data_IF_963733998499
#
_entry.id   IF_963733998499
#
_cell.length_a   1.000
_cell.length_b   1.000
_cell.length_c   1.000
_cell.angle_alpha   90.00
_cell.angle_beta   90.00
_cell.angle_gamma   90.00
#
_symmetry.space_group_name_H-M   'P 1'
#
loop_
_entity.id
_entity.type
_entity.pdbx_description
1 polymer ?
#
# COMPACT_ATOMS: atom_id res chain seq x y z
N UNK A 1 -2.45 -1.79 16.94
CA UNK A 1 -1.45 -1.80 18.12
C UNK A 1 -0.20 -2.59 16.82
N UNK A 2 0.48 -1.59 17.35
CA UNK A 2 2.02 -1.90 16.62
C UNK A 2 2.69 -2.61 17.10
N UNK A 3 2.82 -4.34 17.13
CA UNK A 3 3.38 -5.11 17.80
C UNK A 3 4.60 -5.31 17.57
N UNK A 4 5.69 -4.99 18.29
CA UNK A 4 7.19 -5.16 17.89
C UNK A 4 7.11 -3.29 18.43
N UNK A 5 8.67 -3.19 19.36
CA UNK A 5 9.06 -2.21 20.28
C UNK A 5 10.19 -1.29 19.47
N UNK A 6 10.36 -2.00 17.97
CA UNK A 6 11.71 -1.37 17.36
C UNK A 6 11.26 -0.47 16.17
N UNK A 7 9.87 -0.89 15.78
CA UNK A 7 9.31 -0.36 14.27
C UNK A 7 9.19 1.22 14.50
N UNK A 8 9.57 1.74 13.48
CA UNK A 8 9.87 3.96 13.65
C UNK A 8 8.69 3.57 12.27
N UNK A 9 8.23 4.25 12.25
CA UNK A 9 7.22 5.05 11.49
C UNK A 9 7.30 6.00 11.03
N UNK A 10 7.35 6.85 10.05
CA UNK A 10 7.88 8.05 9.41
C UNK A 10 6.74 8.13 8.39
N UNK A 11 5.71 9.34 8.65
CA UNK A 11 4.77 9.46 7.85
C UNK A 11 5.46 10.70 7.15
N UNK A 12 4.64 10.92 5.92
CA UNK A 12 4.91 12.07 4.86
C UNK A 12 3.34 12.72 4.48
N UNK A 13 3.31 13.99 4.96
CA UNK A 13 2.18 14.48 4.77
C UNK A 13 2.30 15.40 4.16
N UNK A 14 1.74 15.87 3.32
CA UNK A 14 2.09 17.51 2.92
C UNK A 14 0.38 18.74 3.23
N UNK A 15 -0.14 18.61 3.49
CA UNK A 15 -0.84 19.32 4.44
C UNK A 15 -0.76 18.92 5.42
N UNK A 16 -0.38 20.32 6.71
CA UNK A 16 -1.06 20.45 8.13
C UNK A 16 -1.76 19.84 8.86
N UNK A 17 -2.71 20.33 7.98
CA UNK A 17 -4.18 20.54 8.15
C UNK A 17 -5.11 19.72 7.93
N UNK A 18 -4.35 18.40 7.21
CA UNK A 18 -5.50 17.15 7.54
C UNK A 18 -5.00 16.05 8.86
N UNK A 19 -3.38 16.52 8.95
CA UNK A 19 -3.18 15.92 10.44
C UNK A 19 -3.91 16.69 11.92
N UNK A 20 -4.44 17.71 12.00
CA UNK A 20 -5.08 18.84 12.22
C UNK A 20 -6.80 18.60 12.47
N UNK A 21 -7.16 18.14 11.09
CA UNK A 21 -8.65 17.75 11.44
C UNK A 21 -8.24 16.42 11.77
N UNK A 22 -7.62 15.29 11.00
CA UNK A 22 -7.77 14.36 12.13
C UNK A 22 -7.74 13.87 13.22
N UNK A 23 -7.08 14.71 14.41
CA UNK A 23 -6.91 14.84 15.79
C UNK A 23 -8.47 15.62 15.91
N UNK A 24 -8.81 16.32 15.35
CA UNK A 24 -9.83 17.23 15.85
C UNK A 24 -11.17 16.22 15.34
N UNK A 25 -11.74 15.69 14.37
CA UNK A 25 -12.76 15.67 14.06
C UNK A 25 -12.93 13.64 13.88
N UNK A 26 -11.48 13.04 13.90
CA UNK A 26 -11.45 11.67 13.56
C UNK A 26 -10.51 11.01 15.00
N UNK A 27 -10.90 11.54 16.08
CA UNK A 27 -9.92 11.36 17.60
C UNK A 27 -9.95 9.46 17.74
N UNK A 28 -10.57 8.49 17.00
CA UNK A 28 -10.41 7.14 16.83
C UNK A 28 -9.30 6.42 16.27
N UNK A 29 -9.40 7.66 15.03
CA UNK A 29 -8.18 7.05 13.75
C UNK A 29 -6.73 7.89 14.48
N UNK A 30 -6.98 9.25 14.65
CA UNK A 30 -5.71 9.82 15.19
C UNK A 30 -5.41 9.67 16.89
N UNK A 31 -5.76 8.85 17.62
CA UNK A 31 -5.23 8.23 18.74
C UNK A 31 -3.90 7.67 18.92
N UNK A 32 -3.32 7.23 17.92
CA UNK A 32 -2.08 7.10 17.67
C UNK A 32 -0.86 7.95 17.17
N UNK A 33 -1.64 8.51 16.97
CA UNK A 33 -0.03 9.55 16.02
C UNK A 33 0.44 10.65 17.62
N UNK A 34 0.15 10.48 18.01
CA UNK A 34 1.84 10.79 19.43
C UNK A 34 1.98 10.14 19.92
N UNK A 35 2.47 8.45 19.46
CA UNK A 35 2.83 7.38 20.01
C UNK A 35 4.95 7.82 19.58
N UNK A 36 5.52 7.67 20.59
CA UNK A 36 6.99 7.89 20.26
C UNK A 36 7.86 7.29 18.87
N UNK A 37 7.19 6.33 18.74
CA UNK A 37 7.33 5.36 17.12
C UNK A 37 6.97 5.94 16.01
N UNK A 38 5.97 7.02 16.06
CA UNK A 38 5.09 7.57 14.69
C UNK A 38 5.98 9.15 14.81
N UNK A 39 6.53 9.27 13.52
CA UNK A 39 7.18 10.68 13.10
C UNK A 39 6.45 11.36 12.28
N UNK A 40 6.23 12.38 11.95
CA UNK A 40 4.77 13.31 11.15
C UNK A 40 5.95 13.99 10.32
N UNK A 41 6.38 14.48 9.09
CA UNK A 41 6.52 15.42 8.11
C UNK A 41 5.97 15.76 7.25
N UNK A 42 6.04 17.17 7.57
CA UNK A 42 5.46 18.04 6.45
C UNK A 42 6.15 18.22 4.75
N UNK A 43 6.36 17.26 4.43
CA UNK A 43 6.97 17.60 3.19
C UNK A 43 6.52 16.73 2.15
N UNK A 44 7.12 16.88 0.58
CA UNK A 44 6.95 16.23 -0.52
C UNK A 44 7.13 14.82 -0.35
N UNK A 45 6.88 13.56 -0.30
CA UNK A 45 6.92 12.54 -0.78
C UNK A 45 7.35 12.04 -1.75
N UNK A 46 7.18 12.72 -2.99
CA UNK A 46 8.13 12.34 -3.90
C UNK A 46 9.83 12.68 -3.90
N UNK A 47 9.93 13.96 -3.44
CA UNK A 47 10.84 14.24 -3.16
C UNK A 47 12.01 13.57 -1.83
N UNK A 48 11.40 12.67 -1.06
CA UNK A 48 11.90 12.20 -0.09
C UNK A 48 12.12 11.33 -0.29
N UNK A 49 11.44 10.35 -1.18
CA UNK A 49 11.51 8.76 -1.17
C UNK A 49 13.02 8.65 -2.04
N UNK A 50 13.25 9.56 -3.42
CA UNK A 50 14.47 9.70 -4.09
C UNK A 50 15.79 9.63 -3.45
N UNK A 51 16.00 10.10 -1.95
CA UNK A 51 17.33 10.13 -1.38
C UNK A 51 17.26 9.13 -0.09
N UNK A 52 16.50 8.09 -0.48
CA UNK A 52 16.39 7.07 0.53
C UNK A 52 17.27 5.82 -0.16
N UNK A 53 18.11 5.35 0.52
CA UNK A 53 18.46 4.02 -0.21
C UNK A 53 18.24 2.55 1.02
N UNK A 54 17.76 1.56 0.93
CA UNK A 54 17.59 0.42 1.66
C UNK A 54 17.21 0.59 3.16
N UNK A 55 16.42 1.98 3.23
CA UNK A 55 16.01 2.34 4.86
C UNK A 55 14.98 1.48 5.38
N UNK A 56 13.75 1.00 4.55
CA UNK A 56 12.59 0.66 5.05
C UNK A 56 12.79 -0.85 4.51
N UNK A 57 11.88 -1.11 5.71
CA UNK A 57 11.01 -2.89 5.63
C UNK A 57 9.83 -2.48 4.90
N UNK A 58 9.22 -1.61 4.84
CA UNK A 58 7.71 -1.52 4.37
C UNK A 58 7.13 -0.10 4.20
N UNK A 59 7.12 -0.24 2.63
CA UNK A 59 6.42 1.35 2.15
C UNK A 59 5.01 1.22 1.70
N UNK A 60 3.95 2.12 2.87
CA UNK A 60 2.24 1.90 2.29
C UNK A 60 2.49 3.44 1.70
N UNK A 61 2.08 3.69 0.66
CA UNK A 61 1.14 4.01 -0.23
C UNK A 61 -0.48 4.41 -0.53
N UNK A 62 -0.64 5.01 0.39
CA UNK A 62 -1.75 5.75 0.73
C UNK A 62 -2.06 7.05 -0.01
N UNK A 63 -2.14 7.21 -1.12
CA UNK A 63 -2.47 8.30 -1.87
C UNK A 63 -3.93 8.56 -2.31
N UNK A 64 -4.18 9.83 -2.82
CA UNK A 64 -5.23 10.31 -3.26
C UNK A 64 -5.75 9.07 -5.05
N UNK A 65 -6.81 9.51 -5.70
CA UNK A 65 -7.00 9.54 -6.75
C UNK A 65 -5.35 9.25 -7.95
N UNK A 66 -5.22 8.81 -8.99
CA UNK A 66 -3.89 8.74 -9.88
C UNK A 66 -4.19 9.66 -10.64
N UNK A 67 -4.84 11.15 -10.40
CA UNK A 67 -5.20 12.24 -10.83
C UNK A 67 -4.80 13.42 -10.44
N UNK A 68 -4.39 14.31 -11.00
CA UNK A 68 -4.14 16.08 -10.46
C UNK A 68 -2.47 15.74 -9.20
N UNK A 69 -2.80 16.58 -8.21
CA UNK A 69 -1.70 16.44 -7.44
C UNK A 69 -0.99 14.87 -7.29
N UNK A 70 -1.53 14.12 -7.26
CA UNK A 70 -0.54 12.60 -6.93
C UNK A 70 -0.44 12.07 -7.92
N UNK A 71 -0.63 12.53 -9.45
CA UNK A 71 -0.44 11.74 -10.95
C UNK A 71 1.40 11.21 -10.12
N UNK A 72 1.71 12.24 -9.52
CA UNK A 72 3.53 11.70 -9.74
C UNK A 72 3.78 10.33 -9.16
N UNK A 73 2.75 10.34 -7.65
CA UNK A 73 2.98 8.86 -6.70
C UNK A 73 2.68 8.21 -7.91
N UNK A 74 1.90 7.58 -8.94
CA UNK A 74 2.05 6.58 -9.91
C UNK A 74 2.85 6.24 -10.88
N UNK A 75 3.74 7.07 -11.05
CA UNK A 75 4.91 7.20 -12.15
C UNK A 75 6.06 5.94 -12.12
N UNK A 76 6.63 5.55 -12.97
CA UNK A 76 7.15 4.21 -12.50
C UNK A 76 8.83 4.91 -11.84
N UNK A 77 9.45 6.01 -12.02
CA UNK A 77 10.27 6.49 -11.37
C UNK A 77 9.98 6.87 -10.03
N UNK A 78 8.95 6.86 -9.55
CA UNK A 78 8.76 7.04 -8.19
C UNK A 78 8.34 5.47 -7.37
N UNK A 79 7.77 4.26 -8.00
CA UNK A 79 8.49 2.79 -7.90
C UNK A 79 9.34 2.42 -8.08
N UNK A 80 10.33 3.50 -8.86
CA UNK A 80 12.19 3.08 -8.83
C UNK A 80 12.98 3.65 -7.58
N UNK A 81 11.95 4.58 -6.77
CA UNK A 81 12.67 5.27 -5.98
C UNK A 81 12.08 4.39 -4.79
N UNK A 82 10.92 3.92 -4.41
CA UNK A 82 10.26 3.13 -3.35
C UNK A 82 11.39 1.83 -3.69
N UNK A 83 11.53 1.05 -4.59
CA UNK A 83 12.65 0.05 -4.61
C UNK A 83 14.12 0.29 -4.33
N UNK A 84 14.18 1.32 -4.39
CA UNK A 84 15.26 1.57 -4.16
C UNK A 84 15.78 1.91 -2.47
N UNK A 85 14.21 2.65 -1.91
CA UNK A 85 14.39 2.92 -0.29
C UNK A 85 13.66 1.93 0.49
N UNK A 86 13.57 0.55 -0.16
CA UNK A 86 13.65 -0.79 -0.08
C UNK A 86 14.84 -1.91 0.61
N UNK A 87 14.65 -2.14 1.96
CA UNK A 87 15.60 -3.01 2.43
C UNK A 87 15.55 -4.29 1.28
N UNK A 88 16.75 -4.72 1.16
CA UNK A 88 16.37 -6.75 0.55
C UNK A 88 15.55 -7.43 0.77
N UNK A 89 14.57 -7.70 1.76
CA UNK A 89 13.50 -8.40 1.81
C UNK A 89 11.89 -7.33 2.13
N UNK A 90 12.25 -5.88 1.30
CA UNK A 90 11.40 -5.20 1.93
C UNK A 90 10.29 -5.29 0.64
N UNK A 91 9.09 -4.59 1.38
CA UNK A 91 7.69 -4.67 0.56
C UNK A 91 7.17 -3.44 0.56
N UNK A 92 6.63 -3.31 -0.81
CA UNK A 92 5.83 -2.01 -1.01
C UNK A 92 3.87 -2.69 -1.05
N UNK A 93 2.82 -2.02 -0.49
CA UNK A 93 1.90 -1.30 -0.71
C UNK A 93 1.08 -0.52 -1.05
N UNK A 94 0.57 -0.66 -1.82
CA UNK A 94 -0.05 0.63 -2.90
C UNK A 94 -1.84 0.75 -2.82
N UNK A 95 -2.47 1.73 -2.91
CA UNK A 95 -4.06 1.91 -3.18
C UNK A 95 -3.65 2.02 -4.92
N UNK A 96 -4.44 0.78 -5.69
CA UNK A 96 -5.03 1.42 -7.16
C UNK A 96 -6.37 1.97 -7.09
N UNK A 97 -7.48 1.69 -6.23
CA UNK A 97 -8.39 2.02 -7.14
C UNK A 97 -9.79 1.03 -6.99
N UNK A 98 -10.58 1.24 -8.10
CA UNK A 98 -11.69 0.18 -8.19
C UNK A 98 -11.66 -0.29 -9.88
N UNK A 99 -11.76 -1.51 -10.27
CA UNK A 99 -11.58 -1.99 -11.38
C UNK A 99 -13.45 -1.66 -12.48
N UNK A 100 -14.13 -0.76 -11.79
CA UNK A 100 -15.47 -0.85 -12.52
C UNK A 100 -16.19 0.40 -13.41
N UNK A 101 -15.10 1.51 -12.92
CA UNK A 101 -14.99 2.53 -13.76
C UNK A 101 -13.55 2.48 -14.67
N UNK A 102 -13.72 3.01 -16.16
CA UNK A 102 -13.31 2.87 -17.09
C UNK A 102 -11.56 4.23 -16.78
N UNK A 103 -11.98 4.94 -16.29
CA UNK A 103 -10.78 5.69 -15.51
C UNK A 103 -9.83 5.09 -14.74
N UNK A 104 -10.15 4.68 -13.45
CA UNK A 104 -9.93 4.01 -12.85
C UNK A 104 -8.97 2.35 -13.12
N UNK A 105 -10.20 1.52 -13.75
CA UNK A 105 -9.56 0.58 -14.51
C UNK A 105 -8.19 0.72 -15.36
N UNK A 106 -8.12 1.67 -15.97
CA UNK A 106 -7.01 2.37 -16.72
C UNK A 106 -5.78 2.38 -15.81
N UNK A 107 -6.29 3.37 -14.70
CA UNK A 107 -4.90 3.72 -13.97
C UNK A 107 -4.74 2.43 -13.09
N UNK A 108 -5.71 1.82 -13.08
CA UNK A 108 -5.16 0.55 -12.34
C UNK A 108 -4.04 -0.54 -12.98
N UNK A 109 -4.59 -0.85 -14.12
CA UNK A 109 -3.67 -1.19 -15.15
C UNK A 109 -1.90 -0.64 -15.41
N UNK A 110 -1.92 0.40 -15.66
CA UNK A 110 -1.10 1.27 -15.74
C UNK A 110 0.14 1.15 -14.59
N UNK A 111 -0.45 1.50 -13.08
CA UNK A 111 -0.35 0.81 -12.01
C UNK A 111 0.65 0.18 -11.85
N UNK A 112 -0.21 -1.26 -12.46
CA UNK A 112 0.50 -2.29 -11.66
C UNK A 112 1.14 -2.81 -13.22
N UNK A 113 1.30 -2.20 -14.35
CA UNK A 113 2.38 -2.26 -15.31
C UNK A 113 3.71 -1.93 -14.64
N UNK A 114 4.09 -0.69 -14.05
CA UNK A 114 5.18 -0.02 -13.64
C UNK A 114 5.66 -0.76 -12.56
N UNK A 115 4.82 -0.99 -11.65
CA UNK A 115 5.10 -1.97 -10.55
C UNK A 115 5.91 -3.46 -10.97
N UNK A 116 5.05 -3.74 -11.77
CA UNK A 116 5.42 -5.42 -12.16
C UNK A 116 6.66 -5.23 -12.94
N UNK A 117 7.04 -4.21 -14.03
CA UNK A 117 8.41 -3.77 -14.23
C UNK A 117 9.66 -3.70 -13.14
N UNK A 118 9.40 -3.18 -12.16
CA UNK A 118 10.27 -2.84 -11.43
C UNK A 118 10.31 -3.75 -10.23
N UNK A 119 9.49 -4.51 -9.71
CA UNK A 119 9.32 -5.30 -8.56
C UNK A 119 9.69 -6.76 -9.15
N UNK A 120 10.46 -7.40 -8.49
CA UNK A 120 10.30 -9.58 -8.43
C UNK A 120 9.35 -9.79 -8.61
N UNK A 121 8.36 -9.81 -7.40
CA UNK A 121 6.97 -10.37 -6.97
C UNK A 121 5.91 -8.68 -7.19
N UNK A 122 4.87 -9.07 -7.87
CA UNK A 122 4.06 -7.89 -7.92
C UNK A 122 3.01 -8.52 -7.73
N UNK A 123 1.43 -8.26 -7.46
CA UNK A 123 0.35 -8.95 -6.96
C UNK A 123 -0.64 -8.11 -6.45
N UNK A 124 -1.89 -7.93 -6.76
CA UNK A 124 -3.20 -7.06 -7.23
C UNK A 124 -3.55 -8.49 -6.04
N UNK A 125 -4.06 -7.35 -4.87
CA UNK A 125 -4.92 -8.35 -3.59
C UNK A 125 -6.83 -6.95 -3.75
N UNK A 126 -7.79 -7.59 -3.32
CA UNK A 126 -9.19 -6.81 -3.07
C UNK A 126 -9.39 -6.54 -1.23
N UNK A 127 -10.17 -5.80 -1.56
CA UNK A 127 -10.51 -5.11 0.17
C UNK A 127 -11.94 -4.94 -0.34
N UNK A 128 -12.70 -4.79 0.48
CA UNK A 128 -13.94 -4.76 0.65
C UNK A 128 -14.31 -3.04 1.98
N UNK A 129 -14.49 -1.87 1.15
CA UNK A 129 -14.10 -0.63 1.87
C UNK A 129 -15.66 0.03 1.39
N UNK A 130 -16.76 -0.38 2.06
CA UNK A 130 -18.13 0.39 2.48
C UNK A 130 -18.37 1.77 2.14
N UNK A 131 -17.27 2.57 2.39
CA UNK A 131 -17.20 4.08 1.96
C UNK A 131 -16.80 4.73 1.11
N UNK A 132 -16.28 3.96 -0.01
CA UNK A 132 -16.26 3.98 -1.34
C UNK A 132 -17.32 3.53 -2.57
N UNK A 133 -17.53 4.46 -3.20
CA UNK A 133 -19.02 4.24 -3.90
C UNK A 133 -18.77 2.39 -4.45
N UNK A 134 -17.82 1.83 -5.23
CA UNK A 134 -18.25 0.48 -5.71
C UNK A 134 -17.90 -0.33 -4.61
N UNK A 135 -17.64 -0.32 -3.00
CA UNK A 135 -17.16 -0.92 -2.16
C UNK A 135 -16.32 -2.41 -2.44
N UNK A 136 -15.89 -2.28 -3.44
CA UNK A 136 -14.81 -2.99 -3.84
C UNK A 136 -13.69 -2.28 -4.55
N UNK A 137 -12.52 -2.53 -3.88
CA UNK A 137 -11.45 -1.97 -3.58
C UNK A 137 -9.80 -2.56 -4.18
N UNK A 138 -9.23 -1.93 -4.98
CA UNK A 138 -7.80 -3.00 -5.03
C UNK A 138 -6.88 -2.37 -4.63
N UNK A 139 -5.65 -3.20 -4.40
CA UNK A 139 -4.32 -2.40 -3.65
C UNK A 139 -2.90 -3.48 -4.00
N UNK A 140 -2.05 -3.09 -4.39
CA UNK A 140 -1.02 -3.66 -5.29
C UNK A 140 0.14 -3.92 -4.04
N UNK A 141 0.51 -5.49 -4.32
CA UNK A 141 1.38 -5.67 -3.51
C UNK A 141 2.82 -5.80 -4.17
N UNK A 142 3.71 -5.21 -3.73
CA UNK A 142 4.87 -5.56 -4.51
C UNK A 142 6.19 -5.90 -3.13
N UNK A 143 7.15 -7.01 -3.48
CA UNK A 143 8.07 -7.38 -2.91
C UNK A 143 9.16 -7.40 -4.02
N UNK A 144 10.50 -7.22 -3.26
CA UNK A 144 11.88 -7.97 -3.63
C UNK A 144 12.26 -9.53 -2.88
N UNK A 145 11.44 -10.00 -1.99
CA UNK A 145 11.40 -11.16 -1.82
C UNK A 145 10.66 -11.80 -1.35
N UNK A 146 9.52 -11.70 -0.66
CA UNK A 146 8.42 -12.64 -0.87
C UNK A 146 7.20 -12.45 -0.87
N UNK A 147 6.36 -14.03 -1.59
CA UNK A 147 5.59 -13.83 -1.76
C UNK A 147 4.36 -14.02 -0.97
N UNK A 148 3.51 -13.35 -0.88
CA UNK A 148 1.91 -13.01 -0.41
C UNK A 148 1.31 -14.33 -0.12
N UNK A 149 1.48 -15.31 -0.09
CA UNK A 149 0.77 -16.27 -0.41
C UNK A 149 1.77 -17.42 0.21
N UNK A 150 2.84 -17.75 -0.34
CA UNK A 150 3.88 -18.78 -0.07
C UNK A 150 4.75 -18.82 0.75
N UNK A 151 4.96 -17.27 0.76
CA UNK A 151 5.76 -17.02 2.54
C UNK A 151 4.85 -16.64 3.32
N UNK A 152 3.70 -16.26 3.32
CA UNK A 152 2.76 -16.44 4.80
C UNK A 152 3.09 -16.94 5.95
N UNK A 153 3.56 -16.61 7.26
CA UNK A 153 4.01 -16.65 7.84
C UNK A 153 2.76 -16.67 8.94
N UNK A 154 1.35 -17.75 9.03
CA UNK A 154 0.80 -17.92 9.63
C UNK A 154 0.53 -17.68 11.27
N UNK A 155 1.82 -19.06 11.47
CA UNK A 155 2.18 -19.52 12.55
C UNK A 155 2.70 -18.28 13.51
N UNK A 156 3.55 -17.44 12.77
CA UNK A 156 3.69 -16.08 13.94
C UNK A 156 2.91 -15.42 13.97
N UNK A 157 1.84 -15.15 12.84
CA UNK A 157 0.97 -14.31 13.02
C UNK A 157 0.22 -14.51 14.44
N UNK A 158 -0.47 -16.22 14.31
CA UNK A 158 -1.77 -16.34 15.52
C UNK A 158 -0.30 -16.45 16.94
N UNK A 159 0.77 -16.77 17.06
CA UNK A 159 1.43 -16.37 17.92
C UNK A 159 1.83 -15.18 18.82
N UNK A 160 1.12 -13.54 17.66
CA UNK A 160 1.38 -12.70 18.29
C UNK A 160 -0.02 -12.64 18.85
N UNK A 161 -0.96 -13.17 18.85
CA UNK A 161 -2.37 -13.24 19.42
C UNK A 161 -2.93 -11.76 19.42
N UNK A 162 -3.34 -11.27 18.23
CA UNK A 162 -3.64 -9.99 18.24
C UNK A 162 -5.47 -10.37 17.40
N UNK A 163 -6.32 -9.13 18.69
CA UNK A 163 -7.11 -9.27 18.21
C UNK A 163 -7.76 -8.48 16.78
N UNK A 164 -8.05 -8.86 16.15
CA UNK A 164 -8.34 -7.71 14.83
C UNK A 164 -10.09 -7.91 14.29
N UNK A 165 -10.18 -6.68 13.85
CA UNK A 165 -11.68 -6.77 13.35
C UNK A 165 -11.95 -7.25 11.57
N UNK A 166 -10.89 -7.56 11.04
CA UNK A 166 -11.04 -7.93 9.75
C UNK A 166 -10.12 -8.51 9.09
N UNK A 167 -9.11 -8.72 9.90
CA UNK A 167 -7.88 -9.45 8.99
C UNK A 167 -7.77 -10.81 9.69
N UNK A 168 -7.73 -11.52 9.31
CA UNK A 168 -7.46 -13.38 9.16
C UNK A 168 -6.83 -13.53 8.24
N UNK A 169 -5.93 -15.30 8.26
CA UNK A 169 -4.69 -15.64 7.53
C UNK A 169 -5.45 -16.11 6.42
N UNK A 170 -7.12 -16.45 6.85
CA UNK A 170 -7.36 -17.13 5.67
C UNK A 170 -8.14 -15.59 4.54
N UNK A 171 -8.67 -14.49 5.14
CA UNK A 171 -8.85 -13.67 4.33
C UNK A 171 -8.10 -13.03 3.72
N UNK A 172 -5.97 -12.93 4.59
CA UNK A 172 -5.15 -13.00 3.33
C UNK A 172 -5.23 -13.79 2.02
N UNK A 173 -4.82 -14.95 2.52
CA UNK A 173 -5.48 -15.57 0.80
C UNK A 173 -6.31 -15.43 0.32
N UNK A 174 -7.66 -15.70 0.64
CA UNK A 174 -8.50 -15.26 -0.29
C UNK A 174 -8.70 -13.77 -0.72
N UNK A 175 -8.12 -12.81 -0.55
CA UNK A 175 -8.11 -11.32 -0.80
C UNK A 175 -7.00 -11.57 -2.09
N UNK A 176 -6.08 -12.38 -2.18
CA UNK A 176 -5.12 -12.25 -4.00
C UNK A 176 -6.04 -13.33 -4.64
N UNK A 177 -6.95 -14.16 -4.58
CA UNK A 177 -7.88 -14.63 -5.43
C UNK A 177 -8.85 -14.03 -5.94
N UNK A 178 -8.58 -13.33 -7.44
CA UNK A 178 -9.54 -12.09 -7.75
C UNK A 178 -10.48 -13.10 -9.23
N UNK A 179 -11.52 -12.25 -9.09
CA UNK A 179 -12.30 -12.63 -10.29
C UNK A 179 -11.81 -12.61 -11.42
N UNK A 180 -12.24 -13.68 -12.62
CA UNK A 180 -11.65 -14.00 -13.98
C UNK A 180 -11.48 -12.38 -14.51
N UNK A 181 -12.35 -11.81 -14.79
CA UNK A 181 -12.45 -10.53 -15.74
C UNK A 181 -11.14 -9.40 -15.19
N UNK A 182 -10.84 -9.60 -13.80
CA UNK A 182 -9.61 -8.83 -13.22
C UNK A 182 -8.68 -9.85 -13.76
N UNK A 183 -8.47 -10.65 -13.35
CA UNK A 183 -7.46 -11.29 -13.89
C UNK A 183 -7.18 -11.27 -15.48
N UNK A 184 -7.75 -11.40 -16.10
CA UNK A 184 -7.47 -11.01 -17.78
C UNK A 184 -7.13 -9.46 -17.48
N UNK A 185 -7.79 -8.33 -17.36
CA UNK A 185 -7.33 -7.41 -17.20
C UNK A 185 -5.92 -6.51 -16.66
N UNK A 186 -5.30 -7.79 -15.54
CA UNK A 186 -4.19 -7.33 -15.48
C UNK A 186 -2.80 -8.36 -16.21
N UNK A 187 -3.63 -9.63 -16.59
CA UNK A 187 -2.32 -10.15 -17.95
C UNK A 187 -2.78 -9.22 -18.94
N UNK A 188 -3.56 -8.48 -19.46
CA UNK A 188 -3.05 -7.19 -20.66
C UNK A 188 -2.12 -6.94 -20.65
N UNK A 189 -2.15 -6.24 -19.04
CA UNK A 189 -0.37 -5.13 -19.01
C UNK A 189 0.94 -5.93 -18.90
N UNK A 190 0.62 -6.82 -18.06
CA UNK A 190 1.67 -7.64 -18.06
C UNK A 190 2.38 -8.32 -19.07
N UNK A 191 1.93 -9.06 -20.23
CA UNK A 191 2.43 -9.35 -21.50
C UNK A 191 3.18 -8.31 -22.41
N UNK A 192 2.49 -6.90 -22.40
CA UNK A 192 3.30 -6.14 -23.27
C UNK A 192 4.30 -4.85 -22.47
#
# INVERSE_FOLDING_TARGET
>A
SLVGSEMCIRDREMDPQVVEACRAYLPGNACRMDDRRVHIYFENALKYIRRCEEEYDLIIVDSSDPFGPSEGLFTREFYGSCFNALKADGIMVNQQGSPFYAEDASAMQRSHKRIASTFPISRVYQAHIPTFAAGYWLFGFASKKYHPIDDLDAESWKALNMRTRYYTTKLHIGAFYLPAFLEEMLREVEEH
#
